data_IF_393504064670
#
_entry.id   IF_393504064670
#
_cell.length_a   1.000
_cell.length_b   1.000
_cell.length_c   1.000
_cell.angle_alpha   90.00
_cell.angle_beta   90.00
_cell.angle_gamma   90.00
#
_symmetry.space_group_name_H-M   'P 1'
#
loop_
_entity.id
_entity.type
_entity.pdbx_description
1 polymer ?
#
# COMPACT_ATOMS: atom_id res chain seq x y z
N UNK A 1 0.24 10.46 -3.42
CA UNK A 1 1.04 11.61 -2.60
C UNK A 1 -0.06 11.77 -1.70
N UNK A 2 0.73 12.08 -0.47
CA UNK A 2 0.32 12.87 0.35
C UNK A 2 0.18 14.41 0.27
N UNK A 3 -1.08 14.81 0.26
CA UNK A 3 -1.05 16.40 0.42
C UNK A 3 -0.12 17.18 1.45
N UNK A 4 0.66 17.77 0.96
CA UNK A 4 2.00 18.28 1.77
C UNK A 4 1.41 19.62 2.69
N UNK A 5 0.85 20.59 2.17
CA UNK A 5 0.12 21.48 2.51
C UNK A 5 -1.01 21.10 3.81
N UNK A 6 -2.24 20.51 3.59
CA UNK A 6 -3.04 19.81 4.48
C UNK A 6 -2.06 19.07 6.06
N UNK A 7 -1.24 18.10 5.54
CA UNK A 7 -0.03 17.72 6.64
C UNK A 7 0.31 18.94 7.46
N UNK A 8 0.85 19.83 6.53
CA UNK A 8 1.69 21.49 7.65
C UNK A 8 0.49 21.45 8.29
N UNK A 9 -0.29 22.11 7.67
CA UNK A 9 -1.79 22.33 8.28
C UNK A 9 -1.62 21.80 10.09
N UNK A 10 -2.00 20.51 9.67
CA UNK A 10 -2.35 19.49 10.60
C UNK A 10 -1.40 19.62 11.85
N UNK A 11 0.00 19.34 11.51
CA UNK A 11 1.40 19.73 12.29
C UNK A 11 1.63 20.90 13.01
N UNK A 12 1.36 22.23 12.10
CA UNK A 12 1.31 23.55 12.94
C UNK A 12 0.30 23.97 13.84
N UNK A 13 -1.24 22.80 13.97
CA UNK A 13 -1.96 22.64 14.75
C UNK A 13 -1.89 21.57 16.16
N UNK A 14 -1.11 20.97 15.69
CA UNK A 14 -1.31 19.80 16.40
C UNK A 14 -0.52 18.24 16.53
N UNK A 15 0.75 19.22 16.23
CA UNK A 15 1.83 17.89 16.17
C UNK A 15 1.88 17.59 17.73
N UNK A 16 1.73 17.89 18.98
CA UNK A 16 1.86 17.40 20.09
C UNK A 16 0.98 16.51 20.48
N UNK A 17 -0.22 16.16 19.55
CA UNK A 17 -1.44 14.91 19.65
C UNK A 17 -1.09 14.36 18.56
N UNK A 18 0.03 14.55 17.49
CA UNK A 18 -0.10 13.92 16.19
C UNK A 18 1.46 12.43 17.09
N UNK A 19 1.42 11.20 17.32
CA UNK A 19 2.18 10.33 17.63
C UNK A 19 2.67 10.19 16.26
N UNK A 20 2.27 10.21 15.48
CA UNK A 20 3.36 9.60 13.85
C UNK A 20 2.52 9.97 13.08
N UNK A 21 3.27 10.19 11.84
CA UNK A 21 2.87 10.16 10.29
C UNK A 21 2.97 8.61 9.78
N UNK A 22 2.22 8.07 9.25
CA UNK A 22 2.15 7.21 8.15
C UNK A 22 1.97 7.47 7.10
N UNK A 23 2.97 6.98 5.93
CA UNK A 23 2.82 6.76 4.38
C UNK A 23 2.94 5.51 4.03
N UNK A 24 1.63 5.04 3.19
CA UNK A 24 1.73 3.69 2.59
C UNK A 24 2.30 3.69 1.06
N UNK A 25 3.37 3.12 0.92
CA UNK A 25 4.02 2.80 -0.50
C UNK A 25 3.65 1.52 -1.04
N UNK A 26 3.13 1.14 -2.10
CA UNK A 26 2.30 2.20 -2.82
C UNK A 26 0.86 1.69 -1.88
N UNK A 27 -0.33 2.71 -1.98
CA UNK A 27 -1.37 2.45 -1.61
C UNK A 27 -2.26 1.61 -2.29
N UNK A 28 -2.53 0.65 -1.34
CA UNK A 28 -3.85 -0.77 -1.88
C UNK A 28 -4.95 0.30 -1.90
N UNK A 29 -5.46 0.83 -1.27
CA UNK A 29 -7.14 1.24 -1.40
C UNK A 29 -6.78 2.45 -2.41
N UNK A 30 -6.14 3.29 -2.61
CA UNK A 30 -6.17 3.99 -3.89
C UNK A 30 -5.92 3.84 -5.13
N UNK A 31 -5.74 2.64 -5.32
CA UNK A 31 -5.99 1.79 -6.48
C UNK A 31 -4.25 1.54 -6.98
N UNK A 32 -3.61 1.12 -5.74
CA UNK A 32 -2.39 0.47 -6.05
C UNK A 32 -1.61 1.73 -6.54
N UNK A 33 -1.54 3.15 -6.44
CA UNK A 33 -0.57 3.95 -6.75
C UNK A 33 0.60 4.52 -5.91
N UNK A 34 1.64 4.61 -6.91
CA UNK A 34 3.20 5.11 -6.01
C UNK A 34 2.70 6.00 -5.49
N UNK A 35 3.74 6.64 -4.42
CA UNK A 35 3.88 7.59 -4.12
C UNK A 35 5.18 8.27 -4.20
N UNK A 36 5.37 9.45 -4.86
CA UNK A 36 6.78 10.24 -5.72
C UNK A 36 7.72 10.30 -4.02
N UNK A 37 9.15 10.19 -4.86
CA UNK A 37 9.90 10.14 -4.11
C UNK A 37 10.36 11.65 -3.66
N UNK A 38 9.69 12.67 -4.61
CA UNK A 38 9.92 14.43 -3.36
C UNK A 38 8.62 14.43 -2.94
N UNK A 39 7.40 13.71 -2.95
CA UNK A 39 6.51 14.18 -2.01
C UNK A 39 7.34 12.90 -0.39
N UNK A 40 7.52 11.71 -0.74
CA UNK A 40 8.66 11.08 0.44
C UNK A 40 9.19 11.75 1.07
N UNK A 41 10.44 13.00 0.53
CA UNK A 41 10.77 13.78 1.30
C UNK A 41 10.27 15.16 1.54
N UNK A 42 9.44 15.69 1.27
CA UNK A 42 8.95 16.46 1.90
C UNK A 42 8.03 16.05 3.29
N UNK A 43 7.10 15.16 2.68
CA UNK A 43 6.80 14.73 4.15
C UNK A 43 7.77 14.31 4.85
N UNK A 44 8.96 13.85 5.01
CA UNK A 44 10.06 13.57 6.00
C UNK A 44 10.37 14.93 6.63
N UNK A 45 10.38 15.79 5.62
CA UNK A 45 11.14 16.87 6.00
C UNK A 45 10.05 17.60 7.16
N UNK A 46 8.81 17.90 6.46
CA UNK A 46 7.92 18.19 7.41
C UNK A 46 7.81 17.61 8.71
N UNK A 47 8.03 16.52 8.74
CA UNK A 47 7.42 15.65 9.96
C UNK A 47 8.67 15.52 10.80
N UNK A 48 9.92 15.57 10.89
CA UNK A 48 10.95 16.50 11.32
C UNK A 48 11.10 17.86 11.93
N UNK A 49 10.77 18.46 11.25
CA UNK A 49 11.01 20.34 11.63
C UNK A 49 9.69 20.26 12.84
N UNK A 50 8.86 19.43 12.95
CA UNK A 50 7.69 19.47 13.87
C UNK A 50 7.94 18.31 15.16
N UNK A 51 8.96 17.27 15.06
CA UNK A 51 9.69 16.58 16.06
C UNK A 51 8.36 15.50 16.11
N UNK A 52 7.80 15.06 14.66
CA UNK A 52 6.35 14.12 15.16
C UNK A 52 7.42 12.92 13.78
N UNK A 53 7.36 11.76 14.57
CA UNK A 53 7.75 10.29 13.94
C UNK A 53 7.25 10.20 12.60
N UNK A 54 8.29 10.02 11.43
CA UNK A 54 7.72 9.17 10.05
C UNK A 54 7.67 8.32 10.12
N UNK A 55 7.12 7.32 10.05
CA UNK A 55 6.65 5.84 9.14
C UNK A 55 6.58 5.54 7.59
N UNK A 56 7.01 4.64 7.17
CA UNK A 56 6.53 4.17 5.91
C UNK A 56 5.65 2.80 6.38
N UNK A 57 4.63 2.54 6.02
CA UNK A 57 3.89 1.08 5.32
C UNK A 57 4.62 0.35 4.28
N UNK A 58 5.79 -0.21 4.36
CA UNK A 58 6.40 -0.74 3.45
C UNK A 58 5.84 -1.77 2.33
N UNK A 59 4.85 -2.32 2.86
CA UNK A 59 4.33 -3.40 2.13
C UNK A 59 4.27 -3.80 0.62
N UNK A 60 4.62 -2.68 0.13
CA UNK A 60 5.03 -2.87 -1.80
C UNK A 60 6.20 -1.67 -1.86
N UNK A 61 6.80 -1.48 -1.19
CA UNK A 61 8.00 -0.84 -1.58
C UNK A 61 8.76 -0.99 -2.71
N UNK A 62 9.43 -1.91 -3.19
CA UNK A 62 9.39 -2.85 -4.30
C UNK A 62 9.16 -2.03 -6.02
N UNK A 63 7.69 -2.62 -5.76
CA UNK A 63 6.99 -1.41 -6.97
C UNK A 63 7.27 -0.18 -6.78
N UNK A 64 6.69 0.32 -5.50
CA UNK A 64 6.97 1.93 -5.37
C UNK A 64 8.02 2.30 -6.27
N UNK A 65 9.15 1.91 -5.50
CA UNK A 65 10.66 1.70 -5.97
C UNK A 65 10.84 1.98 -7.72
N UNK A 66 10.87 0.99 -8.54
CA UNK A 66 10.26 0.30 -9.40
C UNK A 66 9.36 1.94 -10.24
N UNK A 67 8.17 2.37 -9.96
CA UNK A 67 7.32 3.46 -10.41
C UNK A 67 8.40 4.56 -10.33
N UNK A 68 9.20 4.95 -9.23
CA UNK A 68 9.90 5.83 -9.35
C UNK A 68 10.82 6.03 -10.36
N UNK A 69 12.12 5.03 -10.71
CA UNK A 69 12.28 4.23 -11.51
C UNK A 69 12.19 4.68 -12.94
N UNK A 70 10.77 4.52 -12.96
CA UNK A 70 10.17 4.76 -14.92
C UNK A 70 9.89 6.19 -14.52
N UNK A 71 9.18 6.73 -13.79
CA UNK A 71 8.39 7.91 -13.92
C UNK A 71 8.74 9.28 -13.40
N UNK A 72 9.82 9.27 -12.68
CA UNK A 72 10.92 10.32 -11.93
C UNK A 72 11.53 10.74 -12.92
N UNK A 73 11.99 11.82 -13.18
CA UNK A 73 13.30 12.63 -13.45
C UNK A 73 14.21 12.05 -13.24
N UNK A 74 15.75 12.19 -13.72
CA UNK A 74 16.56 11.45 -12.71
C UNK A 74 17.00 10.34 -12.10
N UNK A 75 16.01 9.50 -12.07
CA UNK A 75 15.88 8.08 -11.58
C UNK A 75 15.76 7.00 -12.72
N UNK A 76 15.96 7.40 -13.69
CA UNK A 76 15.85 6.12 -15.21
C UNK A 76 16.93 5.35 -15.11
N UNK A 77 18.35 5.51 -14.57
CA UNK A 77 19.38 4.67 -14.45
C UNK A 77 19.55 4.22 -13.35
N UNK A 78 18.66 4.41 -12.12
CA UNK A 78 19.39 4.20 -10.62
C UNK A 78 18.71 3.03 -10.67
N UNK A 79 19.40 1.78 -9.76
CA UNK A 79 18.64 0.43 -9.47
C UNK A 79 17.67 0.68 -8.08
N UNK A 80 16.29 -0.10 -8.98
CA UNK A 80 15.40 -0.02 -7.58
C UNK A 80 16.17 -0.43 -6.32
N UNK A 81 17.11 -1.09 -6.24
CA UNK A 81 17.24 -1.13 -4.25
C UNK A 81 17.89 0.32 -3.95
N UNK A 82 18.45 0.58 -4.85
CA UNK A 82 19.42 2.24 -4.27
C UNK A 82 18.19 3.65 -3.99
N UNK A 83 16.82 3.32 -4.36
CA UNK A 83 15.75 4.23 -4.60
C UNK A 83 14.83 3.36 -3.33
N UNK A 84 15.00 2.36 -3.25
CA UNK A 84 14.52 1.89 -1.96
C UNK A 84 15.25 2.17 -0.66
N UNK A 85 15.96 1.96 -0.26
CA UNK A 85 17.51 2.46 0.31
C UNK A 85 17.59 4.11 0.48
N UNK A 86 17.23 5.05 -0.37
CA UNK A 86 16.64 6.04 0.12
C UNK A 86 15.32 6.54 0.52
N UNK A 87 14.07 5.59 0.14
CA UNK A 87 12.76 6.04 0.56
C UNK A 87 13.36 5.28 2.67
N UNK A 88 13.42 4.27 2.55
CA UNK A 88 13.49 4.11 4.07
C UNK A 88 14.70 5.23 5.06
N UNK A 89 15.81 5.50 4.46
CA UNK A 89 16.80 6.50 4.83
C UNK A 89 15.82 7.59 5.39
N UNK A 90 14.55 8.03 4.77
CA UNK A 90 13.81 9.51 5.23
C UNK A 90 12.89 9.10 6.58
N UNK A 91 12.76 7.74 6.75
CA UNK A 91 11.81 7.10 7.73
C UNK A 91 12.46 6.66 9.13
N UNK A 92 11.80 7.42 10.61
CA UNK A 92 11.89 6.45 11.28
C UNK A 92 11.81 5.24 11.81
N UNK A 93 10.81 4.47 11.24
CA UNK A 93 10.32 3.25 11.05
C UNK A 93 9.34 3.07 9.57
N UNK A 94 9.41 1.34 9.90
CA UNK A 94 8.84 1.06 8.80
C UNK A 94 7.83 -0.06 9.19
N UNK A 95 6.60 -0.30 8.75
CA UNK A 95 5.88 -1.39 8.66
C UNK A 95 6.08 -2.68 7.42
N UNK A 96 6.20 -3.84 7.70
CA UNK A 96 6.29 -4.85 6.45
C UNK A 96 5.36 -5.82 6.62
N UNK A 97 4.23 -6.25 5.82
CA UNK A 97 3.60 -7.13 5.69
C UNK A 97 4.14 -8.69 4.34
N UNK A 98 5.41 -9.43 4.90
CA UNK A 98 6.05 -9.98 4.33
C UNK A 98 5.53 -10.59 3.40
N UNK A 99 4.48 -11.21 3.40
CA UNK A 99 3.59 -11.81 2.34
C UNK A 99 3.03 -11.25 0.68
N UNK A 100 4.05 -10.10 0.24
CA UNK A 100 3.72 -9.10 -0.09
C UNK A 100 5.62 -8.61 -1.30
N UNK A 101 5.64 -7.58 -1.05
CA UNK A 101 7.10 -7.52 -2.16
C UNK A 101 7.97 -8.31 -0.92
N UNK A 102 7.98 -8.90 -0.04
CA UNK A 102 8.50 -9.61 1.01
C UNK A 102 8.87 -10.81 0.37
N UNK A 103 7.89 -11.62 -0.85
CA UNK A 103 8.05 -12.64 -1.26
C UNK A 103 7.76 -14.05 -0.49
N UNK A 104 7.58 -13.66 0.59
CA UNK A 104 7.46 -14.60 1.79
C UNK A 104 5.86 -15.14 1.88
N UNK A 105 5.77 -16.46 2.14
CA UNK A 105 4.56 -16.95 2.80
C UNK A 105 3.46 -16.51 3.30
N UNK A 106 4.26 -15.92 4.87
CA UNK A 106 3.71 -15.31 5.48
C UNK A 106 4.73 -14.36 6.66
N UNK A 107 4.10 -13.65 7.37
CA UNK A 107 4.79 -13.15 8.44
C UNK A 107 4.98 -11.38 8.21
N UNK A 108 6.10 -10.86 8.49
CA UNK A 108 6.16 -9.48 8.28
C UNK A 108 7.40 -8.70 9.37
N UNK A 109 7.45 -7.34 9.93
CA UNK A 109 8.53 -7.41 10.57
C UNK A 109 7.96 -5.68 11.06
N UNK A 110 8.53 -4.93 12.37
CA UNK A 110 8.65 -3.69 12.27
C UNK A 110 10.28 -3.17 12.48
N UNK A 111 10.34 -2.37 11.98
CA UNK A 111 12.05 -1.74 11.95
C UNK A 111 11.69 -0.20 12.50
N UNK A 112 12.28 -0.20 13.51
CA UNK A 112 12.91 1.05 14.27
C UNK A 112 13.92 1.81 14.55
N UNK A 113 14.20 2.69 14.46
CA UNK A 113 15.60 3.61 14.38
C UNK A 113 15.44 4.04 16.12
N UNK A 114 14.51 4.15 16.90
CA UNK A 114 14.23 4.67 18.50
C UNK A 114 14.16 3.41 19.37
N UNK A 115 15.75 2.88 20.30
CA UNK A 115 15.39 1.98 20.61
C UNK A 115 14.89 1.76 22.19
N UNK A 116 14.19 2.93 22.46
CA UNK A 116 13.44 2.94 23.40
C UNK A 116 11.78 2.29 23.42
N UNK A 117 11.58 2.87 21.79
CA UNK A 117 10.30 2.32 21.13
C UNK A 117 10.67 0.92 20.89
N UNK A 118 11.40 0.57 20.63
CA UNK A 118 11.99 -1.01 20.34
C UNK A 118 11.63 -2.07 21.52
N UNK A 119 12.03 -1.79 22.22
CA UNK A 119 11.63 -2.10 23.31
C UNK A 119 10.38 -1.98 23.97
N UNK A 120 9.39 -0.94 24.18
CA UNK A 120 8.74 -1.37 24.15
C UNK A 120 7.25 -2.30 23.52
N UNK A 121 8.04 -2.25 22.15
CA UNK A 121 7.05 -3.37 20.95
C UNK A 121 7.62 -4.04 20.83
N UNK A 122 8.86 -4.48 21.77
CA UNK A 122 9.12 -6.35 22.08
C UNK A 122 8.46 -6.57 23.09
N UNK A 123 7.94 -5.87 24.08
CA UNK A 123 7.47 -6.43 25.62
C UNK A 123 6.05 -6.48 25.14
N UNK A 124 5.50 -5.79 24.18
CA UNK A 124 4.04 -5.66 23.51
C UNK A 124 3.98 -6.76 22.91
N UNK A 125 4.93 -7.09 21.80
CA UNK A 125 5.01 -8.53 21.16
C UNK A 125 5.21 -9.53 21.84
N UNK A 126 5.90 -9.95 23.08
CA UNK A 126 5.34 -11.04 23.77
C UNK A 126 4.50 -10.90 24.90
N UNK A 127 3.28 -10.19 24.89
CA UNK A 127 1.67 -10.21 25.56
C UNK A 127 1.13 -10.61 24.05
N UNK A 128 1.59 -10.30 23.29
CA UNK A 128 0.48 -10.20 21.87
C UNK A 128 0.67 -11.53 21.37
N UNK A 129 1.64 -11.66 20.75
CA UNK A 129 2.10 -12.68 20.02
C UNK A 129 2.52 -14.25 20.25
N UNK A 130 3.70 -13.63 21.73
CA UNK A 130 4.39 -14.62 21.97
C UNK A 130 6.13 -14.04 21.99
N UNK A 131 7.11 -14.83 22.95
CA UNK A 131 8.13 -14.82 22.76
C UNK A 131 9.34 -14.78 21.94
N UNK A 132 10.28 -13.97 21.46
CA UNK A 132 10.66 -13.62 19.93
C UNK A 132 11.61 -15.27 19.99
N UNK A 133 12.12 -15.88 21.13
CA UNK A 133 13.19 -17.17 21.00
C UNK A 133 12.05 -18.52 20.47
N UNK A 134 11.30 -18.36 20.96
CA UNK A 134 10.42 -19.55 20.40
C UNK A 134 8.43 -19.41 20.39
N UNK A 135 8.75 -18.35 20.24
CA UNK A 135 7.17 -17.92 19.22
C UNK A 135 7.49 -17.16 18.00
N UNK A 136 6.48 -17.15 16.98
CA UNK A 136 6.72 -16.48 16.07
C UNK A 136 6.84 -17.02 14.68
N UNK A 137 7.61 -16.84 13.96
CA UNK A 137 8.18 -16.73 12.54
C UNK A 137 9.25 -18.35 12.59
N UNK A 138 9.47 -19.47 12.29
CA UNK A 138 10.33 -20.72 12.20
C UNK A 138 11.87 -19.91 11.38
N UNK A 139 12.66 -20.66 11.22
CA UNK A 139 13.59 -19.89 10.81
C UNK A 139 13.57 -19.67 9.40
N UNK A 140 13.19 -20.77 8.37
CA UNK A 140 13.02 -20.97 7.57
C UNK A 140 12.00 -19.89 7.00
N UNK A 141 11.12 -19.61 7.47
CA UNK A 141 10.14 -18.35 7.04
C UNK A 141 11.02 -17.21 7.35
N UNK A 142 12.03 -16.77 8.24
CA UNK A 142 12.50 -15.80 8.37
C UNK A 142 13.40 -15.46 7.49
N UNK A 143 14.35 -16.78 6.69
CA UNK A 143 15.34 -16.42 5.60
C UNK A 143 14.83 -16.38 4.60
N UNK A 144 13.26 -16.84 4.27
CA UNK A 144 12.45 -16.20 2.82
C UNK A 144 12.26 -15.07 2.85
N UNK A 145 12.03 -14.65 4.16
CA UNK A 145 11.82 -12.96 4.00
C UNK A 145 12.94 -11.87 3.56
N UNK A 146 14.67 -12.73 4.27
CA UNK A 146 15.62 -12.02 4.07
C UNK A 146 16.01 -12.15 2.91
N UNK A 147 15.46 -13.41 1.79
CA UNK A 147 15.93 -13.44 0.26
C UNK A 147 14.99 -13.06 -0.36
N UNK A 148 13.45 -12.49 -0.28
CA UNK A 148 12.93 -12.08 -0.75
C UNK A 148 12.91 -10.52 -0.67
N UNK A 149 13.50 -10.21 -0.03
CA UNK A 149 13.26 -8.10 0.09
C UNK A 149 14.50 -7.80 -1.10
N UNK A 150 15.31 -8.85 -1.48
CA UNK A 150 16.47 -8.22 -2.34
C UNK A 150 15.67 -9.28 -3.45
N UNK A 151 15.35 -10.33 -3.88
CA UNK A 151 14.44 -10.71 -4.90
C UNK A 151 13.65 -9.88 -5.78
N UNK A 152 12.53 -9.52 -4.34
CA UNK A 152 11.60 -8.72 -5.15
C UNK A 152 11.89 -7.33 -5.51
N UNK A 153 13.41 -6.44 -5.94
CA UNK A 153 13.73 -5.22 -5.87
C UNK A 153 14.65 -6.02 -7.26
N UNK A 154 14.34 -6.76 -7.77
CA UNK A 154 15.12 -7.16 -9.36
C UNK A 154 14.74 -6.80 -10.41
N UNK A 155 14.87 -6.15 -11.40
CA UNK A 155 14.58 -5.49 -12.55
C UNK A 155 13.86 -6.13 -13.38
N UNK A 156 13.98 -7.46 -13.59
CA UNK A 156 13.85 -8.27 -14.97
C UNK A 156 12.56 -8.85 -14.37
N UNK A 157 11.88 -8.86 -12.91
CA UNK A 157 10.98 -9.45 -11.85
C UNK A 157 10.18 -8.11 -11.83
N UNK A 158 10.64 -6.83 -11.46
CA UNK A 158 9.73 -5.84 -11.64
C UNK A 158 9.29 -5.17 -12.65
N UNK A 159 9.63 -5.83 -13.95
CA UNK A 159 9.55 -5.31 -15.23
C UNK A 159 8.12 -6.19 -16.06
N UNK A 160 8.41 -7.72 -15.36
CA UNK A 160 7.32 -8.79 -15.66
C UNK A 160 6.42 -8.54 -14.94
N UNK A 161 6.33 -8.37 -13.52
CA UNK A 161 4.92 -8.04 -12.76
C UNK A 161 4.20 -6.88 -12.96
N UNK A 162 5.13 -5.88 -13.31
CA UNK A 162 4.21 -4.41 -13.55
C UNK A 162 3.63 -4.59 -14.63
N UNK A 163 4.38 -5.00 -15.76
CA UNK A 163 4.11 -5.29 -17.46
C UNK A 163 2.72 -5.89 -17.12
N UNK A 164 2.67 -7.32 -16.24
CA UNK A 164 1.34 -7.93 -16.44
C UNK A 164 0.27 -7.30 -16.13
N UNK A 165 0.41 -6.50 -14.92
CA UNK A 165 -0.65 -6.04 -14.69
C UNK A 165 -1.47 -4.46 -16.04
N UNK A 166 -0.17 -4.29 -16.09
CA UNK A 166 -0.49 -2.83 -16.97
C UNK A 166 -1.09 -4.01 -18.38
N UNK A 167 -0.71 -4.80 -19.16
CA UNK A 167 -1.04 -5.75 -20.16
C UNK A 167 -2.71 -6.00 -19.78
N UNK A 168 -3.32 -6.38 -18.73
CA UNK A 168 -4.66 -6.67 -18.16
C UNK A 168 -5.14 -5.22 -18.55
N UNK A 169 -5.20 -3.81 -18.06
CA UNK A 169 -5.28 -3.13 -17.74
C UNK A 169 -5.70 -2.57 -19.47
N UNK A 170 -4.92 -2.64 -20.34
CA UNK A 170 -4.83 -2.17 -21.39
C UNK A 170 -5.88 -3.32 -22.35
N UNK A 171 -6.16 -4.09 -22.27
CA UNK A 171 -6.77 -4.92 -22.43
C UNK A 171 -8.64 -4.95 -22.24
N UNK A 172 -8.89 -4.69 -20.90
CA UNK A 172 -9.71 -3.93 -20.29
C UNK A 172 -10.42 -2.81 -20.77
N UNK A 173 -9.34 -1.85 -21.17
CA UNK A 173 -9.95 -0.40 -21.61
C UNK A 173 -10.37 -0.40 -22.89
N UNK A 174 -8.90 -1.32 -23.83
CA UNK A 174 -9.56 -1.64 -25.29
C UNK A 174 -11.34 -2.33 -24.88
N UNK A 175 -11.72 -3.15 -24.65
CA UNK A 175 -13.19 -3.41 -24.36
C UNK A 175 -14.16 -2.19 -23.88
N UNK A 176 -13.54 -1.38 -23.65
CA UNK A 176 -14.23 -0.29 -23.03
C UNK A 176 -15.15 -0.62 -21.48
N UNK A 177 -14.06 -1.41 -20.50
CA UNK A 177 -13.92 -1.53 -19.51
C UNK A 177 -13.72 -0.47 -18.69
N UNK A 178 -14.26 0.27 -17.90
CA UNK A 178 -13.46 1.76 -17.13
C UNK A 178 -12.88 0.96 -16.15
N UNK A 179 -11.67 1.33 -15.90
CA UNK A 179 -10.88 1.10 -14.70
C UNK A 179 -9.97 2.15 -14.24
N UNK A 180 -9.30 2.44 -12.83
CA UNK A 180 -8.91 3.58 -12.36
C UNK A 180 -7.39 3.85 -13.34
N UNK A 181 -7.12 4.54 -13.73
CA UNK A 181 -5.93 4.70 -14.65
C UNK A 181 -5.23 6.29 -13.70
N UNK A 182 -3.69 5.67 -13.99
CA UNK A 182 -3.17 4.51 -14.64
C UNK A 182 -3.27 3.48 -13.80
N UNK A 183 -2.95 1.88 -14.58
CA UNK A 183 -3.00 1.05 -13.94
C UNK A 183 -1.91 1.01 -12.65
N UNK A 184 -1.63 0.48 -11.42
CA UNK A 184 -0.95 0.28 -10.36
C UNK A 184 -0.34 -0.72 -10.62
N UNK A 185 0.49 -1.34 -9.86
CA UNK A 185 1.44 -2.23 -9.66
C UNK A 185 1.28 -3.75 -9.58
N UNK A 186 -0.34 -3.80 -8.80
CA UNK A 186 -0.33 -5.51 -7.87
C UNK A 186 -1.47 -5.83 -8.48
N UNK A 187 -2.54 -4.69 -8.65
CA UNK A 187 -3.90 -4.97 -9.21
C UNK A 187 -4.42 -3.94 -10.00
N UNK A 188 -5.58 -4.56 -11.35
CA UNK A 188 -6.05 -3.87 -11.68
C UNK A 188 -8.24 -3.17 -10.49
N UNK A 189 -8.01 -2.08 -10.76
CA UNK A 189 -9.30 -1.47 -10.28
C UNK A 189 -10.41 -1.22 -11.09
N UNK A 190 -11.58 -1.88 -11.03
CA UNK A 190 -12.64 -1.65 -12.04
C UNK A 190 -13.76 -0.80 -11.36
N UNK A 191 -14.00 0.43 -12.02
CA UNK A 191 -14.98 1.52 -11.79
C UNK A 191 -16.19 0.35 -11.77
N UNK A 192 -17.26 0.02 -10.84
CA UNK A 192 -18.13 -0.72 -10.81
C UNK A 192 -19.07 0.66 -10.99
N UNK A 193 -19.04 1.39 -10.29
CA UNK A 193 -20.33 2.58 -10.66
C UNK A 193 -20.00 3.66 -11.58
N UNK A 194 -19.02 3.95 -12.40
CA UNK A 194 -19.16 3.77 -13.78
C UNK A 194 -19.79 2.94 -15.00
N UNK A 195 -19.34 1.63 -14.68
CA UNK A 195 -19.57 0.33 -15.70
C UNK A 195 -21.02 -0.03 -15.48
N UNK A 196 -21.79 -0.04 -14.34
CA UNK A 196 -22.98 -0.67 -13.89
C UNK A 196 -23.82 0.82 -13.19
N UNK A 197 -24.14 1.99 -14.11
CA UNK A 197 -24.68 2.84 -13.44
C UNK A 197 -25.92 2.67 -13.75
N UNK A 198 -26.76 1.67 -14.00
CA UNK A 198 -27.81 1.48 -13.48
C UNK A 198 -28.28 1.13 -12.43
N UNK A 199 -27.48 0.47 -11.53
CA UNK A 199 -27.51 -0.03 -10.23
C UNK A 199 -27.50 0.91 -9.49
N UNK A 200 -28.59 1.39 -8.56
CA UNK A 200 -28.24 2.81 -7.57
C UNK A 200 -27.13 2.62 -6.60
N UNK A 201 -26.02 3.20 -6.00
CA UNK A 201 -25.11 3.19 -5.09
C UNK A 201 -25.71 2.36 -3.92
N UNK A 202 -26.84 2.14 -3.56
CA UNK A 202 -27.47 2.13 -2.17
C UNK A 202 -27.54 0.44 -2.73
N UNK A 203 -27.79 0.05 -3.77
CA UNK A 203 -27.40 -1.50 -4.08
C UNK A 203 -25.92 -1.98 -3.79
N UNK A 204 -25.24 -1.41 -4.08
CA UNK A 204 -24.09 -1.30 -3.84
C UNK A 204 -23.07 -2.30 -5.34
N UNK A 205 -22.90 -1.61 -6.23
CA UNK A 205 -22.64 -2.21 -7.69
C UNK A 205 -20.99 -2.51 -7.63
N UNK A 206 -20.23 -2.49 -6.72
CA UNK A 206 -19.28 -3.31 -6.61
C UNK A 206 -19.38 -4.40 -6.26
N UNK A 207 -20.17 -4.35 -5.15
CA UNK A 207 -20.84 -6.20 -4.17
C UNK A 207 -21.30 -6.73 -5.39
N UNK A 208 -22.16 -5.97 -6.27
CA UNK A 208 -22.97 -6.87 -7.22
C UNK A 208 -21.95 -7.40 -8.22
N UNK A 209 -21.18 -6.65 -8.83
CA UNK A 209 -20.27 -6.92 -9.50
C UNK A 209 -19.38 -8.31 -9.20
N UNK A 210 -18.76 -8.33 -7.41
CA UNK A 210 -17.34 -8.78 -6.99
C UNK A 210 -18.27 -10.30 -7.45
N UNK A 211 -19.95 -10.45 -6.93
CA UNK A 211 -20.53 -11.72 -6.36
C UNK A 211 -21.14 -12.29 -8.26
N UNK A 212 -21.10 -11.66 -9.18
CA UNK A 212 -21.16 -11.86 -10.50
C UNK A 212 -20.45 -12.41 -11.61
N UNK A 213 -18.89 -11.90 -11.39
CA UNK A 213 -17.43 -12.30 -11.35
C UNK A 213 -17.32 -13.62 -10.83
N UNK A 214 -17.61 -13.88 -9.51
CA UNK A 214 -17.65 -15.21 -8.88
C UNK A 214 -18.54 -16.08 -9.27
N UNK A 215 -19.99 -16.19 -9.92
CA UNK A 215 -20.40 -17.48 -9.80
C UNK A 215 -20.48 -17.41 -11.21
N UNK A 216 -20.67 -16.56 -12.39
CA UNK A 216 -20.19 -16.81 -13.31
C UNK A 216 -19.32 -16.56 -14.56
N UNK A 217 -18.16 -15.88 -13.79
CA UNK A 217 -16.58 -16.52 -14.03
C UNK A 217 -15.44 -16.67 -13.13
N UNK A 218 -16.01 -17.25 -12.06
CA UNK A 218 -15.28 -18.41 -11.08
C UNK A 218 -14.11 -17.16 -10.96
N UNK A 219 -14.11 -16.00 -10.73
CA UNK A 219 -13.12 -14.52 -11.04
C UNK A 219 -13.36 -14.70 -9.26
N UNK A 220 -12.05 -14.77 -8.48
CA UNK A 220 -12.16 -14.07 -7.11
C UNK A 220 -11.54 -12.28 -6.81
N UNK A 221 -12.68 -11.57 -6.87
CA UNK A 221 -12.43 -10.08 -6.53
C UNK A 221 -12.40 -9.85 -5.25
N UNK A 222 -12.78 -8.61 -4.87
CA UNK A 222 -12.38 -7.72 -4.06
C UNK A 222 -12.92 -6.47 -3.84
N UNK A 223 -13.83 -6.41 -3.44
CA UNK A 223 -14.52 -4.99 -3.30
C UNK A 223 -13.89 -3.77 -2.54
N UNK A 224 -13.71 -2.58 -2.98
CA UNK A 224 -12.93 -1.76 -2.40
C UNK A 224 -14.01 -0.30 -2.48
N UNK A 225 -15.08 -0.06 -2.12
CA UNK A 225 -16.36 0.99 -1.98
C UNK A 225 -16.58 1.30 -0.74
N UNK A 226 -18.08 1.52 -0.96
CA UNK A 226 -18.95 1.92 0.10
C UNK A 226 -19.07 0.73 1.38
N UNK A 227 -18.86 -0.37 0.42
CA UNK A 227 -19.05 -1.72 1.98
C UNK A 227 -17.75 -1.69 3.04
N UNK A 228 -17.14 -0.92 2.45
CA UNK A 228 -15.56 -0.75 2.98
C UNK A 228 -15.69 0.44 4.43
N UNK A 229 -17.04 1.09 4.55
CA UNK A 229 -17.26 2.29 5.49
C UNK A 229 -18.36 1.62 6.97
N UNK A 230 -18.80 0.42 6.20
CA UNK A 230 -20.08 -0.22 7.23
C UNK A 230 -20.99 0.56 7.46
N UNK A 231 -22.45 0.30 8.72
CA UNK A 231 -22.60 1.63 8.77
C UNK A 231 -21.85 1.99 10.08
N UNK A 232 -23.18 3.32 10.14
CA UNK A 232 -22.52 4.36 10.83
C UNK A 232 -23.30 4.20 12.27
N UNK A 233 -22.81 4.68 13.40
CA UNK A 233 -23.15 4.92 14.55
C UNK A 233 -24.66 5.36 14.75
N UNK A 234 -25.32 6.11 13.73
CA UNK A 234 -26.91 6.31 13.50
C UNK A 234 -27.21 5.87 12.66
N UNK A 235 -27.33 4.63 12.17
CA UNK A 235 -27.90 3.42 10.91
C UNK A 235 -27.44 3.96 10.03
N UNK A 236 -27.56 5.08 9.63
CA UNK A 236 -26.95 5.58 8.23
C UNK A 236 -25.90 4.77 7.22
N UNK A 237 -25.87 4.66 5.95
CA UNK A 237 -24.53 4.30 5.35
C UNK A 237 -23.45 5.86 4.19
N UNK A 238 -22.57 5.42 4.63
CA UNK A 238 -21.63 6.13 3.68
C UNK A 238 -20.81 5.33 2.56
N UNK A 239 -21.33 6.58 1.45
CA UNK A 239 -21.22 6.24 0.41
C UNK A 239 -19.58 6.33 -0.26
N UNK A 240 -19.13 5.55 -0.60
CA UNK A 240 -17.54 5.96 -1.20
C UNK A 240 -17.65 7.26 -2.79
N UNK A 241 -16.91 7.51 -3.17
CA UNK A 241 -16.78 8.37 -4.35
C UNK A 241 -17.01 7.60 -5.59
N UNK A 242 -15.80 6.46 -5.64
CA UNK A 242 -16.08 5.25 -6.77
C UNK A 242 -16.32 4.40 -5.66
N UNK A 243 -17.40 3.01 -6.57
CA UNK A 243 -17.66 1.98 -6.22
C UNK A 243 -16.36 0.69 -6.96
N UNK A 244 -14.90 0.66 -6.41
CA UNK A 244 -13.93 -0.31 -7.16
C UNK A 244 -14.31 -1.69 -6.68
N UNK A 245 -13.28 -2.91 -7.85
CA UNK A 245 -13.24 -3.57 -7.86
C UNK A 245 -12.13 -4.05 -8.03
N UNK A 246 -11.55 -4.73 -6.72
CA UNK A 246 -10.14 -5.18 -7.62
C UNK A 246 -10.08 -6.79 -8.05
N UNK A 247 -9.07 -6.61 -8.99
CA UNK A 247 -8.68 -7.79 -9.47
C UNK A 247 -7.61 -7.87 -9.15
#
# INVERSE_FOLDING_TARGET
NMDIDELKSILDQWSDKVPMVMMTITNNSNGGQPVSLENIRAASALCKDHGVPFFIDACRFAENSWFIKLREEGNDNRPPIDIAREIFSLADGATMSAKKDGMANMGGFLALNDDGLAEKCRSMLILTEGFPTYGGLAGYDLESIAIGLYEALREDYLAYRIRTVAYVGERLTKMGIPILQPPGGHAIYLDAKAWLSHIPREQFPGWALVNVLYCEGGIRASEIGSVMFGQQPDGSEKFADKELVRL
#
